data_IF_735395441454
#
_entry.id   IF_735395441454
#
_cell.length_a   1.000
_cell.length_b   1.000
_cell.length_c   1.000
_cell.angle_alpha   90.00
_cell.angle_beta   90.00
_cell.angle_gamma   90.00
#
_symmetry.space_group_name_H-M   'P 1'
#
loop_
_entity.id
_entity.type
_entity.pdbx_description
1 polymer ?
#
# COMPACT_ATOMS: atom_id res chain seq x y z
N UNK A 1 -58.32 5.42 9.76
CA UNK A 1 -58.62 5.96 8.49
C UNK A 1 -57.28 6.31 8.15
N UNK A 2 -56.57 6.13 6.68
CA UNK A 2 -56.74 4.78 5.97
C UNK A 2 -54.82 4.74 5.77
N UNK A 3 -54.83 3.15 5.19
CA UNK A 3 -54.15 2.94 4.41
C UNK A 3 -54.09 3.53 2.84
N UNK A 4 -53.47 3.58 2.40
CA UNK A 4 -53.12 3.48 0.81
C UNK A 4 -52.23 4.94 0.42
N UNK A 5 -50.73 4.57 0.15
CA UNK A 5 -49.99 5.44 -0.82
C UNK A 5 -48.93 4.22 -1.05
N UNK A 6 -49.00 3.18 -1.43
CA UNK A 6 -48.21 2.46 -2.10
C UNK A 6 -48.28 1.50 -3.58
N UNK A 7 -47.96 1.14 -4.37
CA UNK A 7 -47.87 0.98 -6.22
C UNK A 7 -49.00 1.84 -6.71
N UNK A 8 -48.08 2.44 -7.73
CA UNK A 8 -48.15 2.31 -9.45
C UNK A 8 -47.42 3.80 -9.95
N UNK A 9 -46.39 3.57 -10.95
CA UNK A 9 -46.19 2.47 -12.14
C UNK A 9 -45.22 2.04 -12.77
N UNK A 10 -44.89 0.65 -13.10
CA UNK A 10 -44.37 0.24 -13.78
C UNK A 10 -44.86 0.81 -15.29
N UNK A 11 -43.79 0.82 -16.28
CA UNK A 11 -43.94 0.93 -17.62
C UNK A 11 -43.84 2.18 -18.47
N UNK A 12 -42.29 2.12 -19.01
CA UNK A 12 -41.80 2.44 -19.83
C UNK A 12 -40.26 3.03 -19.66
N UNK A 13 -39.56 2.59 -21.10
CA UNK A 13 -38.78 2.34 -22.02
C UNK A 13 -38.01 0.85 -22.18
N UNK A 14 -37.68 -0.08 -23.00
CA UNK A 14 -37.03 -0.84 -23.59
C UNK A 14 -35.90 0.62 -24.35
N UNK A 15 -34.24 0.25 -23.99
CA UNK A 15 -33.73 1.19 -24.91
C UNK A 15 -32.81 -0.28 -24.70
N UNK A 16 -32.23 -0.65 -26.03
CA UNK A 16 -31.48 -2.03 -26.87
C UNK A 16 -30.27 -1.64 -26.79
N UNK A 17 -29.38 -2.68 -26.13
CA UNK A 17 -28.21 -2.96 -26.27
C UNK A 17 -27.62 -2.60 -27.56
N UNK A 18 -26.33 -1.72 -27.90
CA UNK A 18 -25.96 -1.63 -29.25
C UNK A 18 -24.80 -1.97 -28.74
N UNK A 19 -24.03 -3.39 -29.49
CA UNK A 19 -22.42 -3.58 -29.33
C UNK A 19 -21.82 -2.81 -30.28
N UNK A 20 -20.39 -1.82 -29.96
CA UNK A 20 -19.43 -1.89 -30.58
C UNK A 20 -18.73 -3.02 -31.04
N UNK A 21 -18.50 -3.59 -32.14
CA UNK A 21 -17.59 -4.55 -32.73
C UNK A 21 -16.73 -3.63 -33.25
N UNK A 22 -15.19 -3.75 -32.67
CA UNK A 22 -14.18 -3.09 -33.37
C UNK A 22 -13.52 -4.09 -34.13
N UNK A 23 -13.70 -3.90 -35.68
CA UNK A 23 -12.99 -4.39 -36.75
C UNK A 23 -11.47 -4.49 -36.77
N UNK A 24 -10.37 -5.64 -36.56
CA UNK A 24 -9.29 -5.59 -37.09
C UNK A 24 -9.18 -5.33 -38.69
N UNK A 25 -8.77 -4.82 -39.15
CA UNK A 25 -7.94 -4.77 -40.74
C UNK A 25 -6.73 -5.30 -40.34
N UNK A 26 -7.03 -6.55 -41.06
CA UNK A 26 -5.82 -7.35 -41.43
C UNK A 26 -5.22 -6.92 -42.85
N UNK A 27 -4.13 -6.47 -43.20
CA UNK A 27 -3.54 -6.46 -44.99
C UNK A 27 -2.17 -6.75 -44.43
N UNK A 28 -1.90 -7.71 -45.55
CA UNK A 28 -1.02 -8.80 -45.41
C UNK A 28 -0.64 -8.14 -46.91
N UNK A 29 1.05 -8.06 -47.47
CA UNK A 29 1.10 -9.09 -48.17
C UNK A 29 2.20 -10.13 -48.38
N UNK A 30 2.26 -11.08 -48.46
CA UNK A 30 3.16 -11.69 -49.60
C UNK A 30 4.41 -11.09 -50.28
N UNK A 31 5.30 -11.76 -50.81
CA UNK A 31 5.96 -13.10 -51.10
C UNK A 31 7.79 -12.23 -51.22
N UNK A 32 8.62 -13.19 -51.16
CA UNK A 32 9.30 -13.92 -52.21
C UNK A 32 10.78 -14.18 -51.35
N UNK A 33 11.24 -15.19 -51.53
CA UNK A 33 11.88 -16.57 -51.23
C UNK A 33 13.35 -15.86 -52.17
N UNK A 34 14.25 -15.92 -51.85
CA UNK A 34 15.69 -16.86 -52.71
C UNK A 34 17.18 -17.14 -51.76
N UNK A 35 17.50 -17.75 -52.13
CA UNK A 35 18.64 -18.93 -51.36
C UNK A 35 20.24 -17.77 -51.98
N UNK A 36 21.06 -18.07 -51.06
CA UNK A 36 22.53 -17.70 -50.96
C UNK A 36 23.41 -18.45 -50.38
N UNK A 37 24.00 -19.10 -50.26
CA UNK A 37 25.17 -20.15 -49.35
C UNK A 37 26.70 -19.62 -49.66
N UNK A 38 27.24 -19.79 -48.79
CA UNK A 38 28.62 -19.97 -48.92
C UNK A 38 29.56 -19.08 -48.47
N UNK A 39 30.87 -18.72 -47.58
CA UNK A 39 31.79 -18.59 -47.71
C UNK A 39 32.05 -17.38 -46.60
N UNK A 40 33.06 -17.95 -45.62
CA UNK A 40 34.07 -18.71 -45.55
C UNK A 40 34.95 -18.11 -44.61
N UNK A 41 35.29 -18.13 -43.71
CA UNK A 41 36.46 -17.57 -43.03
C UNK A 41 37.48 -16.14 -42.77
N UNK A 42 38.01 -15.46 -41.94
CA UNK A 42 39.27 -14.99 -41.38
C UNK A 42 38.99 -14.53 -39.94
N UNK A 43 39.79 -15.34 -39.27
CA UNK A 43 40.20 -14.68 -37.70
C UNK A 43 41.60 -13.59 -38.00
N UNK A 44 41.39 -12.45 -37.18
CA UNK A 44 42.13 -11.32 -37.26
C UNK A 44 42.29 -10.73 -35.83
N UNK A 45 42.93 -11.31 -34.81
CA UNK A 45 43.39 -10.55 -33.64
C UNK A 45 44.50 -9.56 -34.05
N UNK A 46 44.52 -8.46 -33.60
CA UNK A 46 45.39 -7.51 -33.61
C UNK A 46 45.49 -6.91 -31.89
N UNK A 47 46.58 -7.16 -31.38
CA UNK A 47 47.17 -6.39 -31.02
C UNK A 47 47.66 -5.33 -29.99
N UNK A 48 47.54 -4.93 -28.28
CA UNK A 48 47.72 -4.32 -27.47
C UNK A 48 49.60 -3.50 -27.61
N UNK A 49 49.47 -2.54 -27.78
CA UNK A 49 50.66 -1.91 -27.63
C UNK A 49 50.34 -0.91 -26.35
N UNK A 50 51.61 -1.23 -25.79
CA UNK A 50 51.63 -0.18 -24.50
C UNK A 50 52.75 0.76 -24.88
N UNK A 51 52.90 2.11 -24.08
CA UNK A 51 53.32 2.90 -24.53
C UNK A 51 54.06 3.79 -23.12
N UNK A 52 54.77 3.20 -22.57
CA UNK A 52 55.22 4.11 -21.58
C UNK A 52 55.74 5.74 -21.58
N UNK A 53 55.72 6.49 -20.65
CA UNK A 53 56.27 7.88 -21.21
C UNK A 53 56.06 8.86 -20.20
N UNK A 54 56.89 8.77 -19.17
CA UNK A 54 56.80 9.82 -17.39
C UNK A 54 57.32 10.84 -18.01
N UNK A 55 57.12 12.44 -17.78
CA UNK A 55 57.82 13.72 -17.67
C UNK A 55 56.73 14.54 -16.63
N UNK A 56 57.62 14.75 -15.55
CA UNK A 56 56.99 15.66 -14.25
C UNK A 56 57.63 16.89 -13.93
N UNK A 57 57.07 17.93 -14.22
CA UNK A 57 57.06 18.68 -12.98
C UNK A 57 56.20 20.44 -12.83
N UNK A 58 54.96 20.40 -11.65
CA UNK A 58 54.99 21.57 -10.93
C UNK A 58 54.67 23.02 -11.73
N UNK A 59 53.49 23.04 -11.17
CA UNK A 59 52.45 24.39 -11.39
C UNK A 59 51.41 24.42 -10.57
N UNK A 60 51.06 25.16 -9.32
CA UNK A 60 50.31 25.18 -8.41
C UNK A 60 48.86 25.72 -9.26
N UNK A 61 47.94 25.01 -9.75
CA UNK A 61 46.44 25.41 -9.10
C UNK A 61 45.25 24.87 -8.78
N UNK A 62 45.28 25.52 -7.48
CA UNK A 62 44.15 24.23 -6.66
C UNK A 62 42.88 24.32 -7.40
N UNK A 63 42.46 23.56 -8.70
CA UNK A 63 41.37 23.08 -9.38
C UNK A 63 41.06 21.47 -8.46
N UNK A 64 40.17 21.87 -7.34
CA UNK A 64 39.52 20.43 -7.03
C UNK A 64 38.67 19.82 -8.37
N UNK A 65 39.35 18.45 -8.81
CA UNK A 65 38.87 17.66 -9.36
C UNK A 65 37.21 17.16 -8.67
N UNK A 66 36.60 17.90 -10.12
CA UNK A 66 35.39 17.04 -10.05
C UNK A 66 35.19 16.03 -10.58
N UNK A 67 34.97 15.47 -9.55
CA UNK A 67 34.93 14.07 -10.20
C UNK A 67 32.94 14.08 -10.81
N UNK A 68 33.29 12.91 -11.13
CA UNK A 68 31.94 12.65 -12.50
C UNK A 68 30.26 11.86 -11.28
N UNK A 69 30.78 11.85 -9.84
CA UNK A 69 29.80 11.87 -8.98
C UNK A 69 28.93 12.97 -8.87
N UNK A 70 29.25 14.01 -9.32
CA UNK A 70 28.71 15.19 -8.98
C UNK A 70 26.94 15.82 -9.89
N UNK A 71 27.06 14.94 -11.28
CA UNK A 71 26.18 14.92 -12.12
C UNK A 71 25.64 13.85 -12.30
N UNK A 72 23.86 13.93 -10.86
CA UNK A 72 23.25 12.77 -11.14
C UNK A 72 22.73 12.06 -12.54
N UNK A 73 23.24 10.79 -12.52
CA UNK A 73 23.20 9.93 -13.48
C UNK A 73 21.56 9.41 -13.41
N UNK A 74 20.94 10.66 -14.43
CA UNK A 74 19.59 10.19 -14.61
C UNK A 74 19.16 8.82 -15.01
N UNK A 75 18.97 8.04 -14.20
CA UNK A 75 18.45 6.60 -14.75
C UNK A 75 17.22 7.10 -16.09
N UNK A 76 17.53 6.60 -17.18
CA UNK A 76 16.53 6.58 -18.43
C UNK A 76 15.37 6.27 -18.67
N UNK A 77 14.19 6.22 -17.21
CA UNK A 77 12.94 5.45 -17.14
C UNK A 77 11.58 6.15 -17.11
N UNK A 78 12.28 7.28 -17.07
CA UNK A 78 11.06 8.67 -17.06
C UNK A 78 11.31 9.73 -18.17
N UNK A 79 10.66 9.31 -19.23
CA UNK A 79 10.75 10.87 -20.50
C UNK A 79 9.25 11.59 -19.76
N UNK A 80 9.30 12.53 -18.68
CA UNK A 80 8.63 13.76 -18.61
C UNK A 80 9.02 14.64 -18.00
N UNK A 81 8.68 15.45 -18.19
CA UNK A 81 9.22 16.88 -17.09
C UNK A 81 8.86 17.37 -16.31
N UNK A 82 9.33 17.00 -14.71
CA UNK A 82 8.85 17.52 -13.90
C UNK A 82 8.09 18.67 -14.21
N UNK A 83 6.91 19.20 -14.12
CA UNK A 83 5.89 20.37 -13.85
C UNK A 83 5.83 20.69 -12.10
N UNK A 84 7.15 21.92 -12.07
CA UNK A 84 7.10 22.25 -10.65
C UNK A 84 6.22 23.10 -10.51
N UNK A 85 5.29 23.14 -9.40
CA UNK A 85 5.00 24.09 -8.31
C UNK A 85 5.73 23.96 -7.17
N UNK A 86 7.22 24.93 -6.82
CA UNK A 86 7.54 25.05 -5.56
C UNK A 86 7.28 25.04 -4.34
N UNK A 87 6.90 24.11 -3.49
CA UNK A 87 7.12 23.81 -2.39
C UNK A 87 8.70 23.78 -1.72
N UNK A 88 9.21 25.18 -1.39
CA UNK A 88 9.98 25.26 -0.78
C UNK A 88 10.64 24.96 0.10
N UNK A 89 11.28 24.59 0.98
CA UNK A 89 11.67 24.39 2.26
C UNK A 89 13.07 24.46 2.47
N UNK A 90 14.16 25.82 2.47
CA UNK A 90 15.17 25.81 2.65
C UNK A 90 15.65 25.52 1.28
N UNK A 91 15.59 26.34 -0.10
CA UNK A 91 16.01 26.54 -1.14
C UNK A 91 15.94 25.12 -1.96
N UNK A 92 15.55 24.05 -1.54
CA UNK A 92 15.55 22.67 -2.24
C UNK A 92 14.29 22.54 -2.65
N UNK A 93 14.00 22.35 -3.82
CA UNK A 93 12.45 21.69 -4.42
C UNK A 93 12.21 20.30 -4.19
N UNK A 94 11.46 20.23 -3.38
CA UNK A 94 10.43 19.07 -2.93
C UNK A 94 9.99 18.28 -4.50
N UNK A 95 10.04 17.00 -4.73
CA UNK A 95 9.36 16.62 -5.57
C UNK A 95 8.07 16.15 -5.02
N UNK A 96 7.36 16.41 -5.40
CA UNK A 96 5.40 16.39 -5.62
C UNK A 96 5.60 14.80 -6.10
N UNK A 97 4.61 14.25 -5.31
CA UNK A 97 4.25 13.16 -5.44
C UNK A 97 2.86 12.97 -6.51
N UNK A 98 2.65 12.70 -7.18
CA UNK A 98 1.76 11.97 -8.17
C UNK A 98 1.24 11.06 -8.01
N UNK A 99 -0.44 11.17 -7.72
CA UNK A 99 -1.23 10.50 -7.56
C UNK A 99 -1.44 9.62 -9.11
N UNK A 100 -0.84 9.94 -9.84
CA UNK A 100 -1.35 9.17 -11.16
C UNK A 100 -0.04 7.72 -11.32
N UNK A 101 0.61 7.95 -10.36
CA UNK A 101 1.86 6.88 -10.25
C UNK A 101 1.55 5.91 -8.99
N UNK A 102 0.60 6.30 -8.14
CA UNK A 102 1.06 5.38 -6.94
C UNK A 102 -0.11 4.32 -7.72
N UNK A 103 0.13 3.11 -7.36
CA UNK A 103 0.30 1.56 -7.57
C UNK A 103 -0.89 1.10 -6.45
N UNK A 104 -1.71 0.40 -7.10
CA UNK A 104 -2.78 -0.48 -5.59
C UNK A 104 -3.26 -1.69 -6.87
N UNK A 105 -3.59 -2.70 -5.79
CA UNK A 105 -4.52 -3.80 -6.20
C UNK A 105 -5.47 -4.14 -5.11
N UNK A 106 -6.23 -5.02 -5.50
CA UNK A 106 -6.90 -5.83 -4.01
C UNK A 106 -7.80 -6.53 -4.67
N UNK A 107 -7.66 -7.95 -4.97
CA UNK A 107 -7.91 -9.62 -5.01
C UNK A 107 -8.58 -10.61 -3.58
N UNK A 108 -9.70 -10.64 -3.78
CA UNK A 108 -10.65 -11.44 -3.53
C UNK A 108 -9.79 -12.17 -2.59
N UNK A 109 -9.30 -13.38 -3.25
CA UNK A 109 -8.46 -14.64 -2.39
C UNK A 109 -10.18 -15.26 -2.28
N UNK A 110 -9.71 -16.45 -1.57
CA UNK A 110 -10.82 -17.62 -1.93
C UNK A 110 -12.02 -17.13 -0.53
N UNK A 111 -12.11 -15.98 -0.65
CA UNK A 111 -13.42 -15.44 0.37
C UNK A 111 -14.60 -14.92 -0.94
N UNK A 112 -15.84 -15.11 0.09
CA UNK A 112 -16.66 -15.16 -0.87
C UNK A 112 -17.45 -13.71 -1.24
N UNK A 113 -16.87 -13.01 -0.45
CA UNK A 113 -17.01 -11.57 -0.31
C UNK A 113 -15.53 -10.98 0.01
N UNK A 114 -15.36 -9.30 -1.20
CA UNK A 114 -13.78 -8.68 -0.73
C UNK A 114 -14.40 -7.98 0.13
N UNK A 115 -14.09 -7.86 1.24
CA UNK A 115 -14.07 -7.21 2.64
C UNK A 115 -13.41 -5.75 2.86
N UNK A 116 -11.90 -5.66 1.86
CA UNK A 116 -11.01 -4.76 1.72
C UNK A 116 -11.85 -3.78 1.42
N UNK A 117 -11.45 -2.57 1.52
CA UNK A 117 -11.26 -1.14 1.21
C UNK A 117 -9.44 -0.57 0.91
N UNK A 118 -9.57 0.42 -0.46
CA UNK A 118 -8.45 1.04 -0.36
C UNK A 118 -8.73 2.73 -1.04
N UNK A 119 -8.05 3.67 -0.48
CA UNK A 119 -8.70 5.12 -0.70
C UNK A 119 -7.37 5.91 -1.01
N UNK A 120 -7.48 6.32 -2.22
CA UNK A 120 -5.86 7.25 -2.52
C UNK A 120 -6.56 8.64 -2.73
N UNK A 121 -6.25 9.64 -2.40
CA UNK A 121 -6.96 10.70 -2.54
C UNK A 121 -5.90 12.44 -1.75
N UNK A 122 -6.35 13.82 -2.15
CA UNK A 122 -5.92 14.45 -2.13
C UNK A 122 -6.90 15.68 -1.37
N UNK A 123 -6.03 15.61 -0.07
CA UNK A 123 -7.40 16.69 0.88
C UNK A 123 -7.01 17.74 0.72
N UNK A 124 -6.19 18.36 0.55
CA UNK A 124 -5.58 20.09 0.27
C UNK A 124 -4.02 19.64 -0.92
N UNK A 125 -3.96 21.05 -1.51
CA UNK A 125 -2.98 21.10 -2.44
C UNK A 125 -1.83 20.28 -1.99
N UNK A 126 -1.51 20.82 -0.54
CA UNK A 126 0.00 19.84 -0.18
C UNK A 126 -0.57 19.22 0.65
N UNK A 127 -1.87 18.36 0.78
CA UNK A 127 -1.96 17.07 2.01
C UNK A 127 -2.37 15.41 1.01
N UNK A 128 -1.95 15.13 0.87
CA UNK A 128 -1.97 13.49 0.68
C UNK A 128 -2.49 12.81 1.44
N UNK A 129 -3.96 11.72 1.04
CA UNK A 129 -4.36 10.80 2.25
C UNK A 129 -4.27 9.40 1.23
N UNK A 130 -3.48 8.79 1.84
CA UNK A 130 -3.49 6.97 1.81
C UNK A 130 -4.31 6.26 2.22
N UNK A 131 -4.88 5.12 2.37
CA UNK A 131 -5.61 4.44 3.54
C UNK A 131 -6.26 3.32 3.17
N UNK A 132 -5.99 2.13 3.81
CA UNK A 132 -6.43 0.65 3.58
C UNK A 132 -7.12 0.07 4.91
N UNK A 133 -8.29 -0.59 4.62
CA UNK A 133 -9.63 -0.59 5.29
C UNK A 133 -9.68 -2.61 5.54
N UNK A 134 -9.27 -2.82 5.87
CA UNK A 134 -9.08 -4.65 6.12
C UNK A 134 -11.04 -4.98 6.92
N UNK A 135 -11.85 -5.48 6.06
CA UNK A 135 -13.07 -5.53 6.59
C UNK A 135 -13.29 -7.25 7.61
N UNK A 136 -13.99 -7.18 8.39
CA UNK A 136 -14.45 -8.50 8.92
C UNK A 136 -15.89 -8.33 9.85
N UNK A 137 -16.65 -9.50 9.22
CA UNK A 137 -18.08 -9.30 10.19
C UNK A 137 -19.39 -8.88 9.23
N UNK A 138 -18.51 -8.68 7.97
CA UNK A 138 -19.62 -7.80 6.94
C UNK A 138 -18.47 -6.60 6.26
N UNK A 139 -18.90 -5.90 5.09
CA UNK A 139 -18.19 -4.98 4.87
C UNK A 139 -18.18 -3.74 5.48
N UNK A 140 -19.53 -3.12 6.02
CA UNK A 140 -19.82 -2.07 7.17
C UNK A 140 -19.15 -1.16 7.44
N UNK A 141 -18.45 -1.79 8.17
CA UNK A 141 -16.93 -1.09 8.53
C UNK A 141 -16.28 -0.45 7.75
N UNK A 142 -15.87 -0.80 6.84
CA UNK A 142 -14.44 -0.47 5.80
C UNK A 142 -15.52 -0.17 4.73
N UNK A 143 -16.68 -0.31 4.50
CA UNK A 143 -17.59 0.88 3.32
C UNK A 143 -17.66 2.44 4.24
N UNK A 144 -17.94 2.13 5.27
CA UNK A 144 -18.22 3.65 5.90
C UNK A 144 -16.82 4.21 6.39
N UNK A 145 -15.40 3.93 6.71
CA UNK A 145 -14.57 4.25 6.46
C UNK A 145 -13.80 4.84 5.34
N UNK A 146 -14.07 3.98 4.42
CA UNK A 146 -13.70 4.17 2.47
C UNK A 146 -14.91 5.79 2.64
N UNK A 147 -15.77 5.79 3.15
CA UNK A 147 -16.91 7.15 2.43
C UNK A 147 -16.46 7.68 2.93
N UNK A 148 -16.46 7.76 4.57
CA UNK A 148 -16.37 9.14 5.21
C UNK A 148 -15.27 9.56 6.61
N UNK A 149 -13.89 8.84 5.94
CA UNK A 149 -12.44 8.62 6.74
C UNK A 149 -12.24 10.45 6.27
N UNK A 150 -12.07 10.23 5.01
CA UNK A 150 -11.48 11.66 4.25
C UNK A 150 -12.30 12.90 4.90
N UNK A 151 -13.22 12.94 5.08
CA UNK A 151 -14.29 13.96 5.77
C UNK A 151 -14.06 13.99 7.22
N UNK A 152 -13.74 13.23 8.21
CA UNK A 152 -13.30 13.19 9.43
C UNK A 152 -12.02 14.26 9.68
N UNK A 153 -10.94 13.45 8.39
CA UNK A 153 -9.87 13.64 8.51
C UNK A 153 -9.48 15.70 8.59
N UNK A 154 -10.58 15.92 7.65
CA UNK A 154 -11.01 17.15 6.57
C UNK A 154 -11.73 17.98 7.97
N UNK A 155 -12.59 17.75 8.38
CA UNK A 155 -13.27 18.33 10.31
C UNK A 155 -12.60 18.11 11.01
N UNK A 156 -11.54 17.44 11.26
CA UNK A 156 -10.25 17.55 12.69
C UNK A 156 -9.00 18.90 11.90
N UNK A 157 -8.54 18.65 10.67
CA UNK A 157 -7.70 19.66 10.17
C UNK A 157 -8.29 21.30 10.84
N UNK A 158 -9.60 21.22 10.57
CA UNK A 158 -9.96 22.87 10.69
C UNK A 158 -9.80 23.30 12.57
N UNK A 159 -9.32 22.12 13.38
CA UNK A 159 -9.35 22.12 14.83
C UNK A 159 -7.89 22.00 15.47
N UNK A 160 -6.72 21.41 14.59
CA UNK A 160 -5.69 20.91 15.20
C UNK A 160 -5.08 21.08 13.35
N UNK A 161 -3.44 21.71 13.69
CA UNK A 161 -2.57 21.49 12.73
C UNK A 161 -1.62 20.02 13.00
N UNK A 162 -1.30 19.67 13.93
CA UNK A 162 -0.69 18.52 14.25
C UNK A 162 -1.45 17.30 14.12
N UNK A 163 -1.47 17.13 12.81
CA UNK A 163 -1.57 15.45 11.94
C UNK A 163 -1.58 14.49 13.12
N UNK A 164 -1.08 14.33 14.22
CA UNK A 164 -0.65 12.98 15.22
C UNK A 164 -2.41 13.18 15.41
N UNK A 165 -2.92 14.16 15.94
CA UNK A 165 -3.65 14.46 16.89
C UNK A 165 -5.17 14.41 16.41
N UNK A 166 -4.80 15.03 14.49
CA UNK A 166 -5.66 15.18 13.57
C UNK A 166 -6.42 13.37 13.21
N UNK A 167 -5.34 12.37 13.17
CA UNK A 167 -5.39 11.37 13.09
C UNK A 167 -6.70 10.77 14.02
N UNK A 168 -5.76 10.80 15.62
CA UNK A 168 -6.38 10.51 16.31
C UNK A 168 -7.89 10.61 16.52
N UNK A 169 -8.36 12.04 16.71
CA UNK A 169 -9.25 12.53 16.44
C UNK A 169 -10.24 12.26 15.45
N UNK A 170 -9.61 11.61 13.86
CA UNK A 170 -10.94 11.76 12.58
C UNK A 170 -10.90 9.77 12.76
N UNK A 171 -10.37 8.88 13.85
CA UNK A 171 -10.58 7.72 14.18
C UNK A 171 -11.47 7.62 15.00
N UNK A 172 -11.30 8.55 15.67
CA UNK A 172 -12.41 8.11 17.08
C UNK A 172 -13.45 8.69 17.11
N UNK A 173 -13.62 9.84 16.02
CA UNK A 173 -15.06 10.67 15.29
C UNK A 173 -15.63 9.44 14.61
N UNK A 174 -14.64 8.97 13.28
CA UNK A 174 -15.07 7.70 12.39
C UNK A 174 -15.83 7.18 13.48
N UNK A 175 -15.29 6.27 14.29
CA UNK A 175 -15.98 4.73 15.43
C UNK A 175 -17.11 5.55 15.89
N UNK A 176 -17.25 6.77 16.59
CA UNK A 176 -18.81 7.44 17.10
C UNK A 176 -19.70 7.38 15.92
N UNK A 177 -19.30 7.91 14.56
CA UNK A 177 -20.20 8.20 13.82
C UNK A 177 -20.91 6.51 12.85
N UNK A 178 -19.87 5.79 13.25
CA UNK A 178 -20.32 4.26 12.75
C UNK A 178 -21.22 3.96 13.83
N UNK A 179 -21.10 3.89 14.98
CA UNK A 179 -22.21 3.38 15.82
C UNK A 179 -23.36 4.00 16.03
N UNK A 180 -23.41 5.24 15.98
CA UNK A 180 -24.64 6.01 15.24
C UNK A 180 -25.58 5.60 14.09
N UNK A 181 -24.57 5.39 13.34
CA UNK A 181 -25.48 4.97 12.33
C UNK A 181 -25.62 3.31 12.09
N UNK A 182 -24.85 2.13 12.35
CA UNK A 182 -25.13 0.96 12.33
C UNK A 182 -26.18 0.59 13.58
N UNK A 183 -26.50 1.38 14.88
CA UNK A 183 -27.77 1.84 15.04
C UNK A 183 -28.80 1.98 14.90
N UNK A 184 -28.65 2.50 13.90
CA UNK A 184 -30.04 2.97 13.44
C UNK A 184 -30.68 1.81 12.46
N UNK A 185 -30.11 0.90 11.99
CA UNK A 185 -30.51 -0.34 11.20
C UNK A 185 -30.97 -1.34 11.97
N UNK A 186 -31.22 -1.67 13.32
CA UNK A 186 -31.69 -2.25 14.52
C UNK A 186 -31.31 -3.35 14.17
N UNK A 187 -30.27 -3.54 13.48
CA UNK A 187 -29.83 -4.82 13.18
C UNK A 187 -28.69 -5.49 13.74
N UNK A 188 -28.50 -6.66 14.66
CA UNK A 188 -27.22 -7.01 15.46
C UNK A 188 -26.39 -7.33 14.95
N UNK A 189 -26.28 -7.99 13.53
CA UNK A 189 -25.14 -8.39 12.35
C UNK A 189 -24.41 -7.46 12.50
N UNK A 190 -24.63 -5.75 12.80
CA UNK A 190 -23.91 -5.14 11.77
C UNK A 190 -22.95 -4.53 13.11
N UNK A 191 -23.42 -5.03 14.41
CA UNK A 191 -22.61 -4.35 15.55
C UNK A 191 -21.62 -5.23 15.78
N UNK A 192 -21.23 -6.43 15.14
CA UNK A 192 -20.17 -7.54 14.80
C UNK A 192 -19.07 -7.04 13.59
N UNK A 193 -20.09 -6.31 12.97
CA UNK A 193 -18.94 -6.06 11.88
C UNK A 193 -18.06 -4.85 12.27
N UNK A 194 -16.65 -4.99 11.26
CA UNK A 194 -15.39 -4.27 12.27
C UNK A 194 -14.62 -4.18 10.63
N UNK A 195 -13.05 -2.96 11.08
CA UNK A 195 -12.36 -3.24 9.88
C UNK A 195 -10.92 -2.82 10.59
N UNK A 196 -10.00 -2.92 9.97
CA UNK A 196 -8.74 -2.25 10.67
C UNK A 196 -8.74 -1.10 9.72
N UNK A 197 -7.64 -0.27 10.12
CA UNK A 197 -7.35 1.51 9.36
C UNK A 197 -6.07 1.68 9.46
N UNK A 198 -5.26 1.73 8.16
CA UNK A 198 -4.48 1.88 8.35
C UNK A 198 -3.90 3.71 7.19
N UNK A 199 -3.72 4.69 7.79
CA UNK A 199 -4.04 5.80 7.33
C UNK A 199 -2.64 6.42 6.99
N UNK A 200 -2.43 7.11 6.13
CA UNK A 200 -0.80 7.69 6.23
C UNK A 200 -1.22 9.24 5.54
N UNK A 201 -1.47 10.09 5.98
CA UNK A 201 -0.96 11.57 5.52
C UNK A 201 0.64 11.81 4.91
N UNK A 202 0.44 12.62 4.15
CA UNK A 202 1.94 13.49 3.13
C UNK A 202 1.43 14.68 2.95
N UNK A 203 2.36 15.75 3.64
CA UNK A 203 2.15 17.00 3.85
C UNK A 203 3.28 17.57 3.60
N UNK A 204 3.01 18.48 2.70
CA UNK A 204 4.41 19.27 2.12
C UNK A 204 5.42 18.13 0.91
N UNK A 205 4.67 16.78 0.73
CA UNK A 205 5.73 16.08 0.35
C UNK A 205 6.69 15.55 1.07
N UNK A 206 6.96 16.23 2.22
CA UNK A 206 7.99 15.52 3.37
C UNK A 206 7.62 15.17 4.70
N UNK A 207 6.30 15.67 4.86
CA UNK A 207 6.03 15.53 6.48
C UNK A 207 5.14 14.20 6.42
N UNK A 208 5.59 12.83 6.50
CA UNK A 208 4.46 11.56 6.35
C UNK A 208 4.09 11.15 7.96
N UNK A 209 2.57 11.23 8.19
CA UNK A 209 2.00 10.50 9.67
C UNK A 209 1.09 9.55 9.25
N UNK A 210 1.36 7.95 9.68
CA UNK A 210 1.06 7.49 9.94
C UNK A 210 0.04 7.21 11.12
N UNK A 211 -1.26 6.48 11.10
CA UNK A 211 -2.04 6.24 12.05
C UNK A 211 -2.22 4.60 11.74
N UNK A 212 -2.74 3.60 12.58
CA UNK A 212 -3.35 2.59 12.78
C UNK A 212 -3.89 1.93 13.32
N UNK A 213 -4.81 1.27 13.51
CA UNK A 213 -5.58 -0.02 14.02
C UNK A 213 -5.82 -1.20 13.44
N UNK A 214 -5.63 -2.01 14.13
CA UNK A 214 -5.85 -3.53 13.46
C UNK A 214 -4.22 -4.10 13.38
N UNK A 215 -4.05 -4.87 11.75
CA UNK A 215 -2.91 -5.42 11.97
C UNK A 215 -2.65 -5.33 10.08
N UNK A 216 -3.18 -4.50 9.37
CA UNK A 216 -2.95 -3.80 8.23
C UNK A 216 -1.76 -2.79 8.93
N UNK A 217 -0.79 -2.84 7.26
CA UNK A 217 0.64 -2.84 7.97
C UNK A 217 0.46 -1.32 7.07
N UNK A 218 1.59 -0.26 7.60
CA UNK A 218 2.19 0.64 6.53
C UNK A 218 3.92 0.47 6.84
N UNK A 219 4.88 0.71 5.86
CA UNK A 219 6.22 0.26 5.29
C UNK A 219 7.09 0.98 5.14
N UNK A 220 7.96 1.87 4.99
CA UNK A 220 9.00 2.88 4.31
C UNK A 220 10.17 2.12 4.06
N UNK A 221 10.24 1.99 2.58
CA UNK A 221 11.69 1.70 1.65
C UNK A 221 12.56 2.67 1.72
N UNK A 222 13.63 2.58 2.91
CA UNK A 222 14.62 3.22 2.48
C UNK A 222 15.90 2.45 2.85
N UNK A 223 16.91 3.18 1.23
CA UNK A 223 17.68 2.48 1.26
C UNK A 223 17.95 1.20 0.73
N UNK A 224 17.00 0.65 0.46
CA UNK A 224 16.49 -0.67 -0.18
C UNK A 224 15.83 -1.74 0.75
N UNK A 225 16.01 -1.19 2.39
CA UNK A 225 15.55 -1.53 3.29
C UNK A 225 14.03 -1.35 3.74
N UNK A 226 13.19 -2.85 4.26
CA UNK A 226 11.96 -2.23 4.97
C UNK A 226 12.32 -1.61 6.16
N UNK A 227 11.34 -0.53 6.63
CA UNK A 227 10.94 -0.11 7.64
C UNK A 227 10.06 -0.27 8.22
N UNK A 228 9.32 -0.66 9.13
CA UNK A 228 7.62 -1.11 9.84
C UNK A 228 7.81 0.23 10.06
N UNK A 229 6.12 0.73 9.72
CA UNK A 229 5.96 1.93 10.44
C UNK A 229 4.78 1.90 11.11
N UNK A 230 3.85 0.73 11.42
CA UNK A 230 2.81 0.15 12.35
C UNK A 230 3.61 -0.79 13.27
N UNK A 231 2.54 -1.07 14.14
CA UNK A 231 3.07 -2.56 14.95
C UNK A 231 1.88 -2.70 14.88
N UNK A 232 1.55 -4.08 14.50
CA UNK A 232 0.53 -4.76 14.77
C UNK A 232 -0.50 -4.92 16.20
N UNK A 233 -1.50 -4.56 16.04
CA UNK A 233 -2.49 -4.65 17.53
C UNK A 233 -3.00 -6.13 18.15
N UNK A 234 -1.95 -7.10 17.89
CA UNK A 234 -2.57 -8.82 18.76
C UNK A 234 -2.37 -8.90 19.83
N UNK A 235 -3.05 -9.82 20.34
CA UNK A 235 -3.61 -10.04 21.89
C UNK A 235 -2.13 -10.72 22.30
N UNK A 236 -1.13 -11.15 21.26
CA UNK A 236 0.12 -11.45 21.67
C UNK A 236 1.11 -10.61 22.19
N UNK A 237 0.53 -8.72 21.93
CA UNK A 237 1.45 -7.66 22.54
C UNK A 237 0.91 -8.24 24.20
N UNK A 238 1.92 -7.24 24.77
CA UNK A 238 1.52 -7.49 26.49
C UNK A 238 0.67 -6.46 26.71
N UNK A 239 1.25 -5.11 26.47
CA UNK A 239 0.46 -4.17 26.52
C UNK A 239 -1.13 -4.01 26.36
N UNK A 240 -1.58 -4.18 25.24
CA UNK A 240 -2.52 -5.26 24.63
C UNK A 240 -3.61 -5.59 25.20
N UNK A 241 -2.81 -6.84 25.41
CA UNK A 241 -3.26 -7.63 26.47
C UNK A 241 -3.32 -7.62 28.08
N UNK A 242 -2.72 -7.15 28.34
CA UNK A 242 -3.17 -6.13 29.67
C UNK A 242 -3.94 -5.33 29.70
N UNK A 243 -4.41 -4.25 28.70
CA UNK A 243 -5.61 -3.57 28.43
C UNK A 243 -6.87 -4.34 28.56
N UNK A 244 -6.77 -5.31 27.64
CA UNK A 244 -7.86 -6.32 27.14
C UNK A 244 -8.65 -6.94 28.48
N UNK A 245 -7.34 -7.64 29.11
CA UNK A 245 -7.73 -7.68 30.79
C UNK A 245 -7.97 -7.31 31.85
N UNK A 246 -7.80 -5.90 31.73
CA UNK A 246 -8.35 -4.80 32.64
C UNK A 246 -9.70 -4.41 32.56
N UNK A 247 -9.78 -4.58 31.34
CA UNK A 247 -11.40 -4.25 30.89
C UNK A 247 -12.49 -5.36 30.74
N UNK A 248 -12.06 -6.43 31.08
CA UNK A 248 -12.62 -7.86 31.61
C UNK A 248 -12.68 -8.63 30.39
N UNK A 249 -11.66 -8.31 29.05
CA UNK A 249 -12.23 -9.39 28.70
C UNK A 249 -11.16 -10.32 28.48
N UNK A 250 -11.04 -11.04 27.94
CA UNK A 250 -10.43 -12.50 27.90
C UNK A 250 -9.26 -12.78 26.64
N UNK A 251 -7.94 -13.42 26.27
CA UNK A 251 -7.77 -13.78 25.24
C UNK A 251 -7.66 -15.77 25.54
N UNK A 252 -8.07 -16.14 24.67
CA UNK A 252 -8.49 -17.43 24.08
C UNK A 252 -7.58 -17.61 22.87
N UNK A 253 -6.75 -18.76 22.59
CA UNK A 253 -6.27 -19.67 21.54
C UNK A 253 -7.00 -20.45 20.90
N UNK A 254 -7.39 -20.37 19.65
CA UNK A 254 -7.93 -21.67 18.85
C UNK A 254 -6.95 -22.87 18.70
N UNK A 255 -7.41 -23.83 18.23
CA UNK A 255 -7.16 -24.99 17.75
C UNK A 255 -5.84 -24.93 16.81
N UNK A 256 -5.35 -24.03 16.22
CA UNK A 256 -4.64 -23.61 15.69
C UNK A 256 -3.42 -22.87 16.55
N UNK A 257 -3.82 -22.16 17.40
CA UNK A 257 -2.65 -21.39 18.29
C UNK A 257 -2.72 -20.13 18.22
N UNK A 258 -3.53 -19.30 17.36
CA UNK A 258 -3.69 -18.09 17.24
C UNK A 258 -5.01 -17.27 18.51
N UNK A 259 -4.05 -16.83 18.94
CA UNK A 259 -5.04 -15.69 20.01
C UNK A 259 -5.91 -14.85 19.70
N UNK A 260 -7.07 -14.68 20.01
CA UNK A 260 -8.61 -13.96 20.16
C UNK A 260 -9.05 -13.34 21.26
N UNK A 261 -9.54 -12.30 21.17
CA UNK A 261 -9.93 -11.40 22.27
C UNK A 261 -11.35 -12.09 21.94
N UNK A 262 -12.20 -12.37 23.70
CA UNK A 262 -12.91 -13.12 23.41
C UNK A 262 -13.44 -14.25 22.97
N UNK A 263 -12.21 -14.87 22.18
CA UNK A 263 -12.91 -16.06 21.22
C UNK A 263 -13.21 -15.30 19.74
N UNK A 264 -13.04 -14.05 20.03
CA UNK A 264 -13.71 -14.03 18.69
C UNK A 264 -12.79 -12.76 17.05
N UNK A 265 -12.50 -11.73 18.17
CA UNK A 265 -11.05 -11.15 17.28
C UNK A 265 -9.80 -11.19 17.02
N UNK A 266 -9.06 -11.75 16.24
CA UNK A 266 -8.02 -11.81 16.40
C UNK A 266 -6.46 -10.64 16.40
N UNK A 267 -7.35 -9.49 16.55
CA UNK A 267 -6.79 -7.95 16.86
C UNK A 267 -7.55 -7.53 18.02
N UNK A 268 -6.68 -6.24 18.78
CA UNK A 268 -7.08 -5.81 19.91
C UNK A 268 -7.13 -4.05 20.06
N UNK A 269 -7.70 -3.60 18.73
CA UNK A 269 -8.04 -2.47 17.79
C UNK A 269 -8.35 -2.36 16.83
N UNK A 270 -9.46 -1.90 16.64
CA UNK A 270 -10.27 -1.81 15.13
C UNK A 270 -11.31 -0.81 15.41
N UNK A 271 -11.78 -0.05 14.07
CA UNK A 271 -13.44 0.57 13.82
C UNK A 271 -14.48 -0.05 14.00
N UNK A 272 -15.40 0.29 14.56
CA UNK A 272 -16.42 -1.34 14.92
C UNK A 272 -16.16 -2.00 16.03
N UNK A 273 -16.97 -3.37 15.86
CA UNK A 273 -16.37 -4.15 17.10
C UNK A 273 -17.43 -3.87 18.39
N UNK A 274 -18.38 -3.32 18.06
CA UNK A 274 -19.11 -2.44 19.53
C UNK A 274 -19.27 -3.16 20.45
N UNK A 275 -19.67 -4.37 20.09
CA UNK A 275 -20.10 -5.57 20.96
C UNK A 275 -18.42 -6.06 21.54
N UNK A 276 -17.35 -5.43 21.61
CA UNK A 276 -15.92 -5.72 21.81
C UNK A 276 -15.13 -4.28 22.83
N UNK A 277 -15.73 -3.62 22.28
CA UNK A 277 -15.32 -1.85 22.63
C UNK A 277 -15.55 -2.24 24.71
N UNK A 278 -16.51 -2.54 25.02
CA UNK A 278 -16.55 -2.84 26.92
C UNK A 278 -15.75 -3.53 27.04
N UNK A 279 -14.94 -4.80 26.60
CA UNK A 279 -13.77 -5.78 26.50
C UNK A 279 -12.52 -4.96 26.26
N UNK A 280 -12.07 -3.92 26.35
CA UNK A 280 -10.54 -3.20 25.57
C UNK A 280 -10.50 -3.45 24.67
N UNK A 281 -11.38 -3.43 23.25
CA UNK A 281 -11.10 -3.13 21.78
C UNK A 281 -11.44 -1.92 21.84
N UNK A 282 -10.43 -0.75 21.18
CA UNK A 282 -10.36 0.40 20.94
C UNK A 282 -10.30 1.23 19.72
N UNK A 283 -10.72 1.76 19.64
CA UNK A 283 -10.50 2.65 17.72
C UNK A 283 -9.36 3.79 18.05
N UNK A 284 -8.88 3.95 19.31
CA UNK A 284 -7.99 5.15 19.11
C UNK A 284 -6.26 4.66 18.43
N UNK A 285 -5.88 4.83 17.33
CA UNK A 285 -4.51 4.79 16.87
C UNK A 285 -3.40 4.87 17.34
N UNK A 286 -2.92 3.99 16.91
CA UNK A 286 -0.99 4.51 17.45
C UNK A 286 -0.45 5.19 16.36
N UNK A 287 -0.18 6.45 16.45
CA UNK A 287 0.55 7.22 15.22
C UNK A 287 2.27 7.14 15.35
N UNK A 288 2.85 7.66 14.13
CA UNK A 288 4.22 7.40 13.97
C UNK A 288 4.48 8.99 12.87
N UNK A 289 5.20 9.67 13.43
CA UNK A 289 5.47 10.78 12.47
C UNK A 289 7.09 10.61 11.77
N UNK A 290 7.57 10.68 10.36
CA UNK A 290 8.02 10.57 9.89
C UNK A 290 8.77 11.51 8.78
N UNK A 291 9.66 11.88 8.55
CA UNK A 291 10.52 13.13 7.75
C UNK A 291 10.69 11.82 6.30
N UNK A 292 10.11 12.59 5.34
CA UNK A 292 10.67 11.53 4.14
C UNK A 292 12.20 12.57 3.66
N UNK A 293 12.86 11.23 2.86
CA UNK A 293 14.16 12.00 2.43
C UNK A 293 14.03 11.40 1.32
N UNK A 294 13.45 12.18 0.00
CA UNK A 294 13.50 11.58 -1.52
C UNK A 294 14.83 11.15 -2.28
N UNK A 295 15.93 11.82 -1.45
CA UNK A 295 17.02 10.93 -1.62
C UNK A 295 17.14 9.46 -1.48
N UNK A 296 16.40 9.44 -0.66
CA UNK A 296 16.73 7.35 -0.04
C UNK A 296 15.59 6.48 0.54
N UNK A 297 14.40 7.53 -0.17
CA UNK A 297 13.37 6.82 0.42
C UNK A 297 12.66 6.76 -1.13
N UNK A 298 12.54 5.47 -1.32
CA UNK A 298 11.96 4.64 -2.72
C UNK A 298 10.28 4.79 -2.58
N UNK A 299 9.99 3.91 -1.54
CA UNK A 299 8.24 4.33 -1.60
C UNK A 299 7.92 3.85 -0.34
N UNK A 300 6.17 4.20 0.34
CA UNK A 300 5.71 4.10 1.09
C UNK A 300 4.71 2.67 0.67
N UNK A 301 4.35 1.68 1.18
CA UNK A 301 3.76 0.45 0.88
C UNK A 301 2.70 0.06 1.96
N UNK A 302 1.41 0.32 1.99
CA UNK A 302 0.30 -0.30 3.05
C UNK A 302 -0.13 -1.53 2.21
N UNK A 303 -0.40 -2.29 3.15
CA UNK A 303 -1.10 -3.63 3.15
C UNK A 303 -2.18 -4.43 3.95
N UNK A 304 -2.89 -5.07 3.47
CA UNK A 304 -3.80 -5.65 4.45
C UNK A 304 -3.49 -7.02 4.61
N UNK A 305 -3.44 -7.79 5.45
CA UNK A 305 -3.08 -9.23 6.39
C UNK A 305 -3.24 -10.52 5.50
N UNK A 306 -4.36 -10.66 4.35
CA UNK A 306 -3.95 -11.40 3.24
C UNK A 306 -2.49 -11.20 2.84
N UNK A 307 -1.89 -10.42 2.76
CA UNK A 307 -0.33 -10.06 1.89
C UNK A 307 0.67 -10.60 3.22
N UNK A 308 0.29 -9.63 4.48
CA UNK A 308 1.67 -10.02 5.76
C UNK A 308 1.50 -11.23 5.90
N UNK A 309 1.01 -12.09 6.20
CA UNK A 309 0.66 -13.70 6.93
C UNK A 309 2.18 -14.50 5.95
N UNK A 310 1.82 -14.25 4.39
CA UNK A 310 3.15 -15.01 3.52
C UNK A 310 4.20 -14.40 3.07
N UNK A 311 4.05 -12.87 3.34
CA UNK A 311 5.46 -11.81 2.80
C UNK A 311 5.77 -11.32 4.14
N UNK A 312 6.96 -11.12 4.37
CA UNK A 312 7.91 -10.93 5.02
C UNK A 312 7.74 -8.97 4.40
N UNK A 313 7.85 -8.22 5.61
CA UNK A 313 7.88 -6.89 4.90
C UNK A 313 9.34 -6.55 4.27
N UNK A 314 9.95 -6.97 4.23
CA UNK A 314 11.43 -7.21 3.70
C UNK A 314 11.78 -7.99 2.01
N UNK A 315 10.69 -8.82 1.66
CA UNK A 315 10.21 -9.81 0.88
C UNK A 315 9.47 -8.69 -0.22
N UNK A 316 8.42 -7.97 0.40
CA UNK A 316 7.73 -6.93 -0.38
C UNK A 316 8.54 -6.03 -0.31
N UNK A 317 9.36 -5.20 -0.03
CA UNK A 317 10.37 -4.35 -0.41
C UNK A 317 11.22 -4.65 -1.45
N UNK A 318 11.85 -6.10 -1.83
CA UNK A 318 12.55 -6.69 -2.72
C UNK A 318 11.62 -6.78 -3.74
N UNK A 319 10.81 -7.30 -4.12
CA UNK A 319 10.15 -7.56 -4.95
C UNK A 319 9.56 -6.14 -5.60
N UNK A 320 9.13 -5.41 -4.92
CA UNK A 320 8.70 -3.83 -5.20
C UNK A 320 9.98 -3.08 -6.35
N UNK A 321 11.00 -3.41 -5.07
CA UNK A 321 12.63 -2.85 -6.23
C UNK A 321 12.63 -3.46 -7.62
N UNK A 322 12.23 -4.77 -7.61
CA UNK A 322 12.51 -5.76 -8.95
C UNK A 322 11.87 -4.76 -10.38
N UNK A 323 10.72 -4.58 -9.84
CA UNK A 323 9.28 -4.01 -10.81
C UNK A 323 9.65 -2.82 -11.08
N UNK A 324 8.98 -2.08 -12.74
CA UNK A 324 9.71 -1.09 -12.90
C UNK A 324 8.57 -0.41 -12.36
N UNK A 325 7.12 -0.75 -12.74
CA UNK A 325 5.73 0.54 -12.15
C UNK A 325 5.16 0.01 -10.90
N UNK A 326 4.94 0.95 -10.21
CA UNK A 326 4.10 0.46 -9.03
C UNK A 326 2.73 -0.16 -8.94
N UNK A 327 2.27 0.30 -10.48
CA UNK A 327 0.97 -0.61 -10.24
C UNK A 327 1.44 -2.25 -10.71
N UNK A 328 2.38 -2.15 -11.68
CA UNK A 328 2.75 -3.65 -11.72
C UNK A 328 3.79 -4.49 -10.59
N UNK A 329 4.11 -3.57 -9.71
CA UNK A 329 4.41 -4.40 -8.33
C UNK A 329 3.43 -4.56 -7.57
N UNK A 330 2.48 -4.04 -7.41
CA UNK A 330 1.13 -4.19 -6.53
C UNK A 330 0.39 -5.69 -7.21
N UNK A 331 0.40 -5.40 -8.47
CA UNK A 331 -0.19 -7.15 -9.15
C UNK A 331 0.64 -7.96 -8.65
N UNK A 332 1.86 -7.80 -8.70
CA UNK A 332 2.82 -9.12 -8.79
C UNK A 332 2.94 -9.54 -7.45
N UNK A 333 2.87 -8.18 -6.41
CA UNK A 333 2.60 -8.85 -5.02
C UNK A 333 0.77 -9.73 -4.54
N UNK A 334 0.03 -9.12 -5.02
CA UNK A 334 -1.37 -10.14 -4.84
C UNK A 334 -0.81 -11.30 -5.37
N UNK A 335 -0.85 -11.31 -6.71
CA UNK A 335 -0.66 -12.53 -7.32
C UNK A 335 0.51 -13.74 -6.51
N UNK A 336 1.38 -12.93 -5.95
CA UNK A 336 2.29 -13.85 -5.02
C UNK A 336 1.92 -14.32 -4.20
N UNK A 337 1.13 -13.53 -3.44
CA UNK A 337 0.26 -13.84 -2.27
C UNK A 337 -0.83 -14.89 -2.16
N UNK A 338 -1.57 -14.80 -3.57
CA UNK A 338 -2.27 -16.06 -3.95
C UNK A 338 -1.57 -17.13 -3.93
N UNK A 339 -0.28 -17.01 -5.10
CA UNK A 339 0.21 -17.99 -5.59
C UNK A 339 0.84 -19.19 -4.14
N UNK A 340 1.40 -18.70 -2.83
CA UNK A 340 2.10 -18.86 -1.49
C UNK A 340 0.94 -19.26 -0.43
N UNK A 341 -0.32 -19.67 -1.39
CA UNK A 341 -1.70 -20.07 -0.76
C UNK A 341 -2.82 -19.16 0.49
N UNK A 342 -2.48 -17.47 -0.14
CA UNK A 342 -3.28 -17.02 0.69
C UNK A 342 -5.03 -17.06 0.69
N UNK A 343 -5.76 -17.08 1.44
CA UNK A 343 -7.11 -17.82 1.13
C UNK A 343 -7.67 -15.96 1.48
N UNK A 344 -6.96 -15.41 2.10
CA UNK A 344 -8.16 -14.03 2.34
C UNK A 344 -8.17 -12.84 1.45
N UNK A 345 -8.33 -11.92 1.40
CA UNK A 345 -8.47 -10.76 0.36
C UNK A 345 -7.28 -10.37 0.53
N UNK A 346 -6.62 -9.80 -0.15
CA UNK A 346 -4.93 -9.39 -0.15
C UNK A 346 -5.07 -7.68 -0.67
N UNK A 347 -4.82 -6.67 -0.03
CA UNK A 347 -5.02 -5.96 -1.33
C UNK A 347 -3.65 -4.98 -0.42
N UNK A 348 -3.30 -4.29 -1.45
CA UNK A 348 -1.63 -3.45 -1.11
C UNK A 348 -2.33 -2.05 -2.06
N UNK A 349 -1.55 -0.68 -1.50
CA UNK A 349 -1.12 0.35 -2.00
C UNK A 349 0.72 1.06 -2.18
N UNK A 350 0.82 1.13 -3.28
CA UNK A 350 2.25 1.23 -3.35
C UNK A 350 2.38 2.86 -3.81
N UNK A 351 3.08 3.48 -2.89
CA UNK A 351 3.17 5.15 -3.40
C UNK A 351 5.04 5.58 -3.54
N UNK A 352 4.94 5.64 -4.65
CA UNK A 352 6.17 5.96 -5.09
C UNK A 352 6.95 7.13 -4.54
N UNK A 353 8.20 7.29 -4.05
CA UNK A 353 8.96 8.64 -3.61
C UNK A 353 9.85 8.66 -4.87
N UNK A 354 11.05 9.40 -4.45
CA UNK A 354 11.96 10.46 -4.83
C UNK A 354 12.83 9.28 -5.54
N UNK A 355 13.60 8.15 -4.75
CA UNK A 355 14.60 7.34 -4.64
C UNK A 355 13.70 6.03 -5.53
N UNK A 356 12.43 5.98 -5.97
CA UNK A 356 12.32 4.89 -6.77
C UNK A 356 12.76 4.20 -7.92
N UNK A 357 13.57 3.01 -7.79
CA UNK A 357 14.46 2.09 -8.98
C UNK A 357 15.58 2.75 -8.87
N UNK A 358 16.23 2.86 -7.71
CA UNK A 358 17.56 3.39 -7.63
C UNK A 358 18.24 1.95 -6.91
N UNK A 359 17.50 1.25 -6.16
CA UNK A 359 17.67 0.68 -5.65
C UNK A 359 17.29 -0.72 -5.89
N UNK A 360 17.99 -1.65 -6.84
CA UNK A 360 18.02 -2.83 -7.46
C UNK A 360 18.40 -3.76 -6.25
N UNK A 361 17.57 -4.55 -5.75
CA UNK A 361 18.09 -5.68 -4.76
C UNK A 361 19.12 -6.82 -6.00
N UNK A 362 20.08 -6.72 -5.60
CA UNK A 362 21.42 -7.96 -5.92
C UNK A 362 20.91 -8.59 -5.40
N UNK A 363 20.68 -10.36 -5.78
CA UNK A 363 20.61 -11.44 -5.38
C UNK A 363 19.36 -11.82 -4.82
N UNK A 364 18.72 -12.80 -5.03
CA UNK A 364 17.93 -13.68 -4.60
C UNK A 364 17.68 -14.66 -3.80
N UNK A 365 17.35 -15.00 -2.91
CA UNK A 365 17.31 -16.38 -1.76
C UNK A 365 15.60 -16.26 -1.49
N UNK A 366 15.37 -17.08 -2.74
CA UNK A 366 14.43 -18.20 -2.87
C UNK A 366 14.20 -19.21 -1.41
N UNK A 367 14.12 -18.88 -0.60
CA UNK A 367 14.02 -19.74 0.80
C UNK A 367 12.59 -20.72 0.54
N UNK A 368 12.66 -21.50 -0.27
CA UNK A 368 11.72 -22.97 -0.87
C UNK A 368 11.49 -23.12 0.56
N UNK A 369 11.67 -22.88 1.83
CA UNK A 369 11.57 -23.94 3.40
C UNK A 369 11.50 -22.95 4.29
N UNK A 370 10.30 -22.24 3.72
CA UNK A 370 9.18 -21.43 5.01
C UNK A 370 8.20 -22.79 5.62
N UNK A 371 8.46 -23.14 6.89
CA UNK A 371 7.93 -24.20 7.45
C UNK A 371 6.25 -23.77 7.36
N UNK A 372 5.68 -24.98 6.66
CA UNK A 372 4.56 -24.91 6.71
C UNK A 372 3.71 -25.19 8.40
N UNK A 373 3.79 -24.25 8.78
CA UNK A 373 2.60 -24.39 10.03
C UNK A 373 1.67 -23.30 9.74
N UNK A 374 0.34 -24.09 9.81
CA UNK A 374 -1.19 -23.61 9.35
C UNK A 374 -1.70 -23.31 8.15
N UNK A 375 -1.42 -24.73 7.43
CA UNK A 375 -2.04 -24.96 6.14
C UNK A 375 -2.84 -26.77 6.49
N UNK A 376 -3.18 -26.42 7.82
CA UNK A 376 -3.76 -28.41 7.61
C UNK A 376 -5.41 -28.50 7.97
N UNK A 377 -5.93 -27.96 6.92
CA UNK A 377 -7.45 -28.19 6.47
C UNK A 377 -7.43 -29.89 6.33
N UNK A 378 -8.27 -30.44 7.59
CA UNK A 378 -9.31 -31.87 7.20
C UNK A 378 -10.65 -31.57 8.42
N UNK A 379 -11.38 -31.76 7.61
CA UNK A 379 -12.59 -31.45 8.39
C UNK A 379 -13.36 -30.56 9.22
#
# INVERSE_FOLDING_TARGET
>A
MSSAVLFNMLRCGRSTIARQSFLSIRSSPETSTASGQVGGALFGMVGVRQGSGSVGLDGGISVRPVTWDSFGIWDNRIEEPILLPSSIRHERPIPQVSLSRVGSTSVLGLRNQNEDRLRIGRIHDNLLYFAVFDGHGGPHAADYCYTFMEKFIRDALEQDDDLEKVLKKAFLDADKALHTHLSYFNNASFLTAGTTATVALLRDGVELVVGSVGDSRAMLCRNGKANKLTTDHTPDREDERHRIQRFGGYVTWNSVGQANVNGRLAMTRSIGDFHLKPSGVIAEPDTQRRTVQHAKDSFLALTTDGINFLLSDQEICDIINQCQDPTEAADVIAQQALQYGSEDNATIVIIPFGAWGRHQSSTTVYSMSRNFISSGRWA
#
